data_IF_738954757344
#
_entry.id   IF_738954757344
#
_cell.length_a   1.000
_cell.length_b   1.000
_cell.length_c   1.000
_cell.angle_alpha   90.00
_cell.angle_beta   90.00
_cell.angle_gamma   90.00
#
_symmetry.space_group_name_H-M   'P 1'
#
loop_
_entity.id
_entity.type
_entity.pdbx_description
1 polymer ?
#
# COMPACT_ATOMS: atom_id res chain seq x y z
N UNK A 1 -4.31 4.37 14.02
CA UNK A 1 -3.30 3.98 13.32
C UNK A 1 -2.14 4.47 13.08
N UNK A 2 -1.30 5.07 13.43
CA UNK A 2 -0.35 5.77 13.15
C UNK A 2 -0.11 5.42 11.46
N UNK A 3 0.73 6.85 10.89
CA UNK A 3 1.22 6.97 9.28
C UNK A 3 2.53 5.80 9.47
N UNK A 4 2.99 5.81 10.83
CA UNK A 4 4.38 4.34 11.14
C UNK A 4 4.05 3.24 10.72
N UNK A 5 2.95 3.05 11.32
CA UNK A 5 2.39 1.80 10.81
C UNK A 5 2.21 1.12 10.02
N UNK A 6 1.81 1.78 8.82
CA UNK A 6 1.38 1.94 7.37
C UNK A 6 2.61 2.23 6.68
N UNK A 7 3.90 2.60 7.15
CA UNK A 7 5.15 2.27 6.40
C UNK A 7 5.53 1.23 6.68
N UNK A 8 5.55 0.56 8.09
CA UNK A 8 6.35 -0.70 8.56
C UNK A 8 4.90 -2.26 7.65
N UNK A 9 4.25 -2.03 7.40
CA UNK A 9 3.13 -2.86 6.79
C UNK A 9 3.86 -3.39 5.46
N UNK A 10 4.67 -1.86 4.61
CA UNK A 10 5.15 -2.09 3.33
C UNK A 10 6.78 -2.08 3.57
N UNK A 11 7.12 -2.47 4.58
CA UNK A 11 8.23 -2.81 4.18
C UNK A 11 8.52 -4.12 4.93
N UNK A 12 7.07 -4.70 5.38
CA UNK A 12 7.47 -6.15 5.35
C UNK A 12 7.38 -7.21 4.01
N UNK A 13 6.93 -6.21 2.63
CA UNK A 13 7.38 -6.68 1.35
C UNK A 13 8.96 -6.64 1.17
N UNK A 14 9.73 -6.20 1.84
CA UNK A 14 11.07 -6.04 2.35
C UNK A 14 11.54 -7.69 2.23
N UNK A 15 11.26 -8.37 0.87
CA UNK A 15 11.64 -10.29 1.12
C UNK A 15 13.09 -10.39 1.89
N UNK A 16 12.92 -12.02 2.78
CA UNK A 16 13.53 -11.93 3.68
C UNK A 16 15.31 -12.61 3.23
N UNK A 17 15.53 -12.27 2.37
CA UNK A 17 17.39 -11.72 2.16
C UNK A 17 17.83 -10.02 2.59
N UNK A 18 17.21 -9.50 2.69
CA UNK A 18 18.05 -8.78 3.76
C UNK A 18 17.42 -8.38 5.25
N UNK A 19 16.23 -9.45 5.50
CA UNK A 19 15.60 -9.26 6.75
C UNK A 19 15.77 -10.47 7.54
N UNK A 20 16.76 -11.04 7.18
CA UNK A 20 17.07 -12.25 8.29
C UNK A 20 16.75 -11.74 9.96
N UNK A 21 15.59 -12.18 9.74
CA UNK A 21 14.81 -12.62 11.38
C UNK A 21 14.82 -11.92 12.78
N UNK A 22 14.97 -10.24 12.46
CA UNK A 22 15.01 -9.79 13.76
C UNK A 22 13.53 -8.98 14.36
N UNK A 23 13.49 -9.89 15.57
CA UNK A 23 12.03 -9.60 16.11
C UNK A 23 12.50 -7.46 16.49
N UNK A 24 12.38 -6.82 15.56
CA UNK A 24 12.85 -5.34 15.86
C UNK A 24 11.39 -5.18 16.28
N UNK A 25 11.62 -4.28 17.85
CA UNK A 25 10.50 -3.62 18.28
C UNK A 25 10.15 -2.14 17.35
N UNK A 26 9.06 -1.61 17.83
CA UNK A 26 7.90 -0.46 17.05
C UNK A 26 9.04 0.59 16.34
N UNK A 27 8.56 0.49 15.62
CA UNK A 27 8.32 1.67 14.19
C UNK A 27 9.46 2.02 13.57
N UNK A 28 10.37 3.05 14.47
CA UNK A 28 11.47 3.81 13.98
C UNK A 28 12.72 3.14 14.00
N UNK A 29 12.86 1.78 14.80
CA UNK A 29 14.17 1.41 14.50
C UNK A 29 14.34 0.80 13.31
N UNK A 30 13.33 0.88 12.13
CA UNK A 30 13.54 0.19 10.65
C UNK A 30 14.06 1.52 10.19
N UNK A 31 14.20 2.41 10.12
CA UNK A 31 14.98 3.72 9.88
C UNK A 31 16.49 3.01 10.21
N UNK A 32 16.60 2.83 10.41
CA UNK A 32 18.22 2.39 11.02
C UNK A 32 18.48 1.02 9.74
N UNK A 33 17.78 0.25 10.09
CA UNK A 33 17.75 -1.21 9.35
C UNK A 33 18.11 -0.62 7.41
N UNK A 34 16.74 0.41 7.17
CA UNK A 34 17.01 0.44 6.17
C UNK A 34 18.48 1.82 5.41
N UNK A 35 18.84 2.42 6.34
CA UNK A 35 20.00 3.17 6.12
C UNK A 35 21.42 2.38 5.95
N UNK A 36 21.17 1.36 6.71
CA UNK A 36 22.82 0.17 6.61
C UNK A 36 22.58 -0.58 5.30
N UNK A 37 21.41 -0.97 4.86
CA UNK A 37 20.62 -1.82 3.38
C UNK A 37 20.88 -0.55 2.59
N UNK A 38 20.78 0.50 2.44
CA UNK A 38 20.68 1.56 1.50
C UNK A 38 22.85 1.72 1.32
N UNK A 39 23.00 1.70 2.44
CA UNK A 39 24.98 1.48 2.57
C UNK A 39 25.40 0.57 1.85
N UNK A 40 24.94 -0.64 2.15
CA UNK A 40 25.80 -1.96 1.71
C UNK A 40 24.75 -2.90 1.25
N UNK A 41 23.72 -2.16 0.02
CA UNK A 41 23.32 -2.93 -0.82
C UNK A 41 23.05 -4.53 -0.87
N UNK A 42 21.58 -5.52 -0.69
CA UNK A 42 22.01 -6.92 -0.77
C UNK A 42 22.92 -7.50 -0.20
N UNK A 43 23.55 -7.07 0.85
CA UNK A 43 24.40 -7.75 2.38
C UNK A 43 23.12 -7.44 3.62
N UNK A 44 23.32 -8.77 4.22
CA UNK A 44 22.15 -9.04 5.24
C UNK A 44 22.40 -7.27 6.51
N UNK A 45 21.94 -6.98 7.01
CA UNK A 45 21.90 -6.00 7.89
C UNK A 45 21.51 -6.52 9.31
N UNK A 46 22.63 -6.51 9.91
CA UNK A 46 22.72 -7.23 11.42
C UNK A 46 21.06 -6.63 12.55
N UNK A 47 20.85 -5.61 11.52
CA UNK A 47 19.92 -4.99 12.79
C UNK A 47 20.79 -4.11 14.20
N UNK A 48 19.93 -3.15 14.52
CA UNK A 48 20.22 -2.72 16.09
C UNK A 48 19.41 -2.56 17.15
N UNK A 49 19.35 -3.13 17.99
CA UNK A 49 17.83 -2.61 18.94
C UNK A 49 18.46 -1.02 19.41
N UNK A 50 17.86 0.37 19.20
CA UNK A 50 17.96 1.30 19.89
C UNK A 50 16.99 1.73 20.41
N UNK A 51 16.60 3.12 21.11
CA UNK A 51 16.08 3.80 22.00
C UNK A 51 15.43 4.81 20.81
N UNK A 52 14.11 4.81 20.91
CA UNK A 52 13.39 5.58 20.37
C UNK A 52 14.48 7.23 20.06
N UNK A 53 13.56 8.12 18.91
CA UNK A 53 13.85 9.50 19.22
C UNK A 53 13.33 10.02 20.48
N UNK A 54 13.93 10.92 20.96
CA UNK A 54 12.82 11.27 22.02
C UNK A 54 12.42 12.49 21.79
N UNK A 55 12.81 13.54 21.27
CA UNK A 55 12.11 14.71 20.19
C UNK A 55 11.77 14.58 19.19
N UNK A 56 11.47 13.74 18.11
CA UNK A 56 11.01 13.73 16.94
C UNK A 56 10.81 15.36 16.49
N UNK A 57 11.49 15.60 15.52
CA UNK A 57 11.17 17.28 14.56
C UNK A 57 11.66 16.88 13.49
N UNK A 58 11.61 18.04 12.73
CA UNK A 58 11.79 18.56 11.39
C UNK A 58 11.00 18.94 10.63
N UNK A 59 10.51 18.63 9.41
CA UNK A 59 9.94 19.29 8.16
C UNK A 59 9.01 18.21 7.24
N UNK A 60 8.12 18.15 6.62
CA UNK A 60 7.75 17.43 5.38
C UNK A 60 8.42 17.95 4.68
N UNK A 61 8.12 17.03 3.58
CA UNK A 61 9.08 17.24 2.06
C UNK A 61 7.83 16.87 0.88
N UNK A 62 8.44 17.85 -0.06
CA UNK A 62 7.69 17.32 -1.57
C UNK A 62 8.93 17.80 -2.16
N UNK A 63 9.59 16.55 -3.14
CA UNK A 63 10.22 16.78 -4.50
C UNK A 63 11.01 15.80 -4.55
N UNK A 64 12.32 15.37 -5.07
CA UNK A 64 13.35 14.29 -5.65
C UNK A 64 13.95 14.85 -4.50
N UNK A 65 14.31 13.62 -4.10
CA UNK A 65 15.56 13.17 -2.90
C UNK A 65 16.51 12.97 -4.27
N UNK A 66 17.92 12.98 -3.88
CA UNK A 66 19.13 12.62 -5.02
C UNK A 66 19.94 11.38 -4.68
N UNK A 67 20.28 10.49 -5.25
CA UNK A 67 20.98 9.40 -4.42
C UNK A 67 22.55 9.76 -3.55
N UNK A 68 22.95 11.06 -3.80
CA UNK A 68 23.81 11.82 -3.03
C UNK A 68 23.34 12.20 -2.16
N UNK A 69 22.00 12.87 -1.96
CA UNK A 69 21.56 13.34 -0.81
C UNK A 69 20.70 12.32 0.19
N UNK A 70 20.01 11.07 -0.26
CA UNK A 70 19.70 10.24 0.71
C UNK A 70 20.75 8.94 1.34
N UNK A 71 22.00 8.70 0.27
CA UNK A 71 23.22 8.18 0.73
C UNK A 71 23.61 9.20 2.37
N UNK A 72 23.69 10.57 1.68
CA UNK A 72 24.57 11.07 2.80
C UNK A 72 23.34 11.09 4.39
N UNK A 73 22.02 11.00 4.18
CA UNK A 73 21.16 11.07 5.44
C UNK A 73 21.39 9.75 6.23
N UNK A 74 21.40 8.51 5.15
CA UNK A 74 21.40 7.07 5.67
C UNK A 74 23.13 7.03 6.23
N UNK A 75 23.64 7.19 6.04
CA UNK A 75 25.67 7.24 7.06
C UNK A 75 25.69 8.15 8.24
N UNK A 76 24.45 9.75 8.00
CA UNK A 76 24.08 9.91 9.27
C UNK A 76 23.40 9.54 10.63
N UNK A 77 22.37 9.15 9.86
CA UNK A 77 21.80 7.97 10.60
C UNK A 77 22.33 7.28 11.38
N UNK A 78 22.77 6.20 10.41
CA UNK A 78 23.68 5.36 10.80
C UNK A 78 24.79 5.11 11.94
N UNK A 79 25.88 6.23 11.43
CA UNK A 79 26.74 6.68 12.06
C UNK A 79 26.21 7.73 13.88
N UNK A 80 25.33 8.38 13.96
CA UNK A 80 24.17 8.78 15.14
C UNK A 80 24.01 7.95 16.06
N UNK A 81 23.03 6.37 15.30
CA UNK A 81 22.62 5.39 15.86
C UNK A 81 23.81 5.00 16.83
N UNK A 82 24.82 4.76 16.23
CA UNK A 82 26.31 3.87 16.88
C UNK A 82 27.01 4.26 18.02
N UNK A 83 26.81 5.89 18.01
CA UNK A 83 27.71 6.56 18.92
C UNK A 83 26.12 7.12 19.95
N UNK A 84 25.23 6.91 19.84
CA UNK A 84 24.09 7.59 20.36
C UNK A 84 23.50 6.38 20.90
N UNK A 85 22.86 5.26 20.92
CA UNK A 85 21.95 3.67 20.86
C UNK A 85 20.84 4.40 20.99
N UNK A 86 20.04 5.51 20.10
CA UNK A 86 19.21 5.59 20.04
C UNK A 86 18.54 6.50 18.53
N UNK A 87 17.47 6.79 18.32
CA UNK A 87 17.23 7.37 16.56
C UNK A 87 16.92 8.70 16.78
N UNK A 88 17.68 9.28 16.08
CA UNK A 88 17.32 10.66 15.76
C UNK A 88 16.58 11.40 15.88
N UNK A 89 16.20 12.66 16.39
CA UNK A 89 15.20 13.70 16.02
C UNK A 89 15.02 13.45 14.30
N UNK A 90 16.05 14.34 13.92
CA UNK A 90 15.09 14.08 12.45
C UNK A 90 17.31 13.70 11.59
N UNK A 91 16.81 13.61 10.46
CA UNK A 91 17.84 13.56 9.30
C UNK A 91 18.23 14.92 8.66
N UNK A 92 19.37 15.28 7.64
CA UNK A 92 19.78 16.47 7.57
C UNK A 92 19.87 16.25 5.82
N UNK A 93 19.57 16.82 4.98
CA UNK A 93 20.63 17.03 3.56
C UNK A 93 20.38 18.37 3.36
N UNK A 94 21.28 18.68 2.53
CA UNK A 94 21.92 19.92 1.98
C UNK A 94 21.49 20.48 0.86
N UNK A 95 20.25 21.86 0.14
CA UNK A 95 20.15 21.42 -1.16
C UNK A 95 19.86 23.15 -1.28
N UNK A 96 20.53 23.78 -2.20
CA UNK A 96 20.55 25.60 -2.76
C UNK A 96 21.29 25.97 -1.50
N UNK A 97 22.26 25.82 -1.11
CA UNK A 97 22.80 26.43 0.39
C UNK A 97 22.01 26.31 1.56
N UNK A 98 20.65 25.72 2.03
CA UNK A 98 19.79 25.05 2.81
C UNK A 98 19.94 23.74 3.32
N UNK A 99 20.05 23.61 4.92
CA UNK A 99 19.94 22.68 5.44
C UNK A 99 18.22 22.38 5.41
N UNK A 100 18.08 21.33 5.55
CA UNK A 100 16.56 20.62 4.93
C UNK A 100 16.50 19.01 6.15
N UNK A 101 15.79 19.53 7.33
CA UNK A 101 15.51 18.69 8.59
C UNK A 101 14.41 17.67 7.90
N UNK A 102 14.42 16.09 7.86
CA UNK A 102 13.30 15.23 7.91
C UNK A 102 13.04 14.98 8.81
N UNK A 103 11.63 15.13 8.97
CA UNK A 103 10.87 14.25 10.00
C UNK A 103 11.05 12.83 10.27
N UNK A 104 11.45 11.88 11.37
CA UNK A 104 11.54 10.94 11.47
C UNK A 104 10.60 9.28 10.29
N UNK A 105 9.06 9.96 10.83
CA UNK A 105 8.30 9.72 9.67
C UNK A 105 8.84 9.65 8.31
N UNK A 106 9.35 10.88 8.00
CA UNK A 106 9.28 10.99 6.56
C UNK A 106 10.70 10.13 6.07
N UNK A 107 11.73 10.39 6.52
CA UNK A 107 12.79 9.72 6.23
C UNK A 107 13.02 8.35 6.16
N UNK A 108 12.23 7.46 6.91
CA UNK A 108 11.68 6.29 6.71
C UNK A 108 11.12 5.76 6.26
N UNK A 109 10.14 6.42 5.56
CA UNK A 109 9.56 6.29 4.54
C UNK A 109 10.19 6.53 3.33
N UNK A 110 11.01 7.65 3.20
CA UNK A 110 12.15 7.85 1.92
C UNK A 110 13.19 6.12 2.32
N UNK A 111 13.85 5.76 2.92
CA UNK A 111 14.41 4.64 2.73
C UNK A 111 13.61 3.52 2.57
N UNK A 112 12.30 3.27 3.21
CA UNK A 112 11.52 2.17 3.19
C UNK A 112 11.31 1.85 1.52
N UNK A 113 11.26 3.19 0.28
CA UNK A 113 11.04 3.18 -0.67
C UNK A 113 11.94 3.06 -1.12
N UNK A 114 13.10 3.50 -1.40
CA UNK A 114 14.54 2.95 -1.83
C UNK A 114 15.10 1.98 -1.66
N UNK A 115 14.90 1.07 -0.70
CA UNK A 115 15.45 -0.18 -0.55
C UNK A 115 14.10 -1.42 -1.43
N UNK A 116 12.55 -1.04 -1.47
CA UNK A 116 11.76 -1.71 -2.05
C UNK A 116 12.44 -1.55 -3.56
N UNK A 117 12.89 0.02 -4.42
CA UNK A 117 13.30 0.33 -5.67
C UNK A 117 14.55 -0.98 -5.64
N UNK A 118 15.37 -1.34 -5.10
CA UNK A 118 16.81 -2.08 -5.15
C UNK A 118 15.97 -3.34 -5.49
N UNK A 119 14.89 -3.50 -4.34
CA UNK A 119 14.74 -5.04 -4.82
C UNK A 119 14.05 -5.37 -5.72
N UNK A 120 13.48 -4.86 -6.62
CA UNK A 120 12.90 -4.55 -7.92
C UNK A 120 13.69 -4.91 -8.88
N UNK A 121 14.46 -3.59 -8.72
CA UNK A 121 15.39 -2.91 -10.13
C UNK A 121 16.62 -3.55 -9.60
N UNK A 122 17.44 -3.96 -8.30
CA UNK A 122 18.97 -4.59 -8.43
C UNK A 122 19.49 -3.59 -8.27
N UNK A 123 19.43 -1.91 -8.25
CA UNK A 123 20.11 -1.13 -8.11
C UNK A 123 19.70 -0.01 -7.51
N UNK A 124 20.20 1.24 -6.77
CA UNK A 124 19.93 1.94 -5.74
C UNK A 124 19.15 3.27 -7.14
N UNK A 125 18.08 4.07 -7.29
CA UNK A 125 17.52 4.94 -7.74
C UNK A 125 18.85 5.97 -7.84
N UNK A 126 18.92 6.76 -8.85
CA UNK A 126 19.22 8.06 -8.97
C UNK A 126 18.99 9.06 -7.90
N UNK A 127 17.81 8.78 -8.39
CA UNK A 127 16.86 9.65 -7.34
C UNK A 127 15.68 9.17 -6.96
N UNK A 128 14.66 9.83 -5.88
CA UNK A 128 13.39 9.26 -5.19
C UNK A 128 12.55 10.36 -5.08
N UNK A 129 11.50 10.30 -5.68
CA UNK A 129 10.33 11.45 -5.41
C UNK A 129 9.59 11.20 -4.04
N UNK A 130 9.98 11.96 -3.14
CA UNK A 130 9.33 12.33 -1.78
C UNK A 130 7.73 13.10 -1.95
N UNK A 131 7.05 12.46 -1.78
CA UNK A 131 5.83 13.56 -1.09
C UNK A 131 4.67 13.28 -0.19
N UNK A 132 5.69 14.29 1.07
CA UNK A 132 4.50 13.79 2.21
C UNK A 132 3.25 14.17 2.49
N UNK A 133 2.29 14.60 1.02
CA UNK A 133 0.94 14.89 1.34
C UNK A 133 0.59 13.44 1.64
N UNK A 134 1.23 12.27 0.88
CA UNK A 134 0.61 11.05 1.14
C UNK A 134 -0.11 10.64 2.97
N UNK A 135 0.63 11.28 3.41
CA UNK A 135 0.69 11.32 5.18
C UNK A 135 -0.81 12.03 5.40
N UNK A 136 -1.47 13.09 4.71
CA UNK A 136 -2.34 13.81 5.18
C UNK A 136 -3.67 13.24 4.34
N UNK A 137 -3.66 12.11 3.51
CA UNK A 137 -4.81 11.77 2.57
C UNK A 137 -5.79 11.32 3.91
N UNK A 138 -7.23 11.54 3.42
CA UNK A 138 -7.70 10.98 4.09
C UNK A 138 -8.00 9.21 4.37
N UNK A 139 -8.24 8.86 5.44
CA UNK A 139 -8.57 7.75 5.79
C UNK A 139 -9.91 7.35 5.39
N UNK A 140 -9.96 6.84 5.03
CA UNK A 140 -11.92 5.97 4.80
C UNK A 140 -12.12 5.94 5.81
N UNK A 141 -13.52 6.27 6.25
CA UNK A 141 -14.04 5.79 7.47
C UNK A 141 -14.25 4.33 7.65
N UNK A 142 -14.15 3.73 7.33
CA UNK A 142 -13.59 2.52 8.07
C UNK A 142 -12.74 1.55 7.67
N UNK A 143 -11.70 1.63 6.57
CA UNK A 143 -10.60 1.68 6.39
C UNK A 143 -10.30 0.74 5.00
N UNK A 144 -9.62 0.15 5.09
CA UNK A 144 -8.83 -1.01 4.04
C UNK A 144 -9.17 -2.28 5.69
N UNK A 145 -8.85 -3.66 5.58
CA UNK A 145 -8.66 -4.53 6.32
C UNK A 145 -7.09 -4.25 6.58
N UNK A 146 -6.97 -4.44 8.05
CA UNK A 146 -5.33 -4.63 8.05
C UNK A 146 -4.68 -5.74 8.81
N UNK A 147 -5.92 -6.49 9.13
CA UNK A 147 -5.78 -7.78 10.17
C UNK A 147 -5.48 -8.80 9.42
N UNK A 148 -4.58 -9.69 10.10
CA UNK A 148 -4.25 -10.52 9.44
C UNK A 148 -5.08 -12.33 9.78
N UNK A 149 -5.44 -12.71 8.44
CA UNK A 149 -5.99 -14.28 9.05
C UNK A 149 -7.00 -13.66 7.51
N UNK A 150 -7.52 -15.21 7.61
CA UNK A 150 -8.41 -15.12 6.35
C UNK A 150 -9.37 -14.31 6.95
N UNK A 151 -10.58 -13.62 6.05
CA UNK A 151 -11.75 -12.79 5.93
C UNK A 151 -11.03 -11.20 6.03
N UNK A 152 -10.17 -11.12 6.26
CA UNK A 152 -10.03 -9.55 7.11
C UNK A 152 -8.99 -8.89 5.99
N UNK A 153 -8.04 -9.95 5.29
CA UNK A 153 -6.85 -9.11 4.68
C UNK A 153 -6.61 -9.86 3.33
N UNK A 154 -6.81 -11.32 3.15
CA UNK A 154 -6.59 -11.63 1.95
C UNK A 154 -7.44 -12.15 1.10
N UNK A 155 -7.69 -12.82 0.03
CA UNK A 155 -8.91 -13.89 -0.48
C UNK A 155 -8.75 -15.55 0.39
N UNK A 156 -9.87 -15.61 0.42
CA UNK A 156 -10.14 -16.91 0.93
C UNK A 156 -9.53 -18.12 0.12
N UNK A 157 -9.14 -17.84 -0.76
CA UNK A 157 -8.84 -19.19 -1.78
C UNK A 157 -8.06 -18.68 -3.26
N UNK A 158 -7.60 -19.60 -3.62
CA UNK A 158 -7.14 -18.73 -4.73
C UNK A 158 -7.74 -17.82 -6.56
N UNK A 159 -9.27 -18.31 -6.39
CA UNK A 159 -9.88 -17.57 -7.22
C UNK A 159 -11.13 -16.50 -6.45
N UNK A 160 -10.74 -16.20 -5.15
CA UNK A 160 -11.83 -15.42 -4.29
C UNK A 160 -11.18 -14.02 -4.82
N UNK A 161 -10.59 -13.22 -5.20
CA UNK A 161 -10.09 -11.69 -5.77
C UNK A 161 -11.55 -10.90 -5.61
N UNK A 162 -12.58 -11.49 -6.78
CA UNK A 162 -13.74 -10.98 -6.63
C UNK A 162 -14.73 -10.73 -5.43
N UNK A 163 -15.14 -11.82 -4.72
CA UNK A 163 -15.60 -11.31 -3.61
C UNK A 163 -14.30 -10.73 -2.37
N UNK A 164 -13.46 -10.53 -2.18
CA UNK A 164 -12.71 -9.79 -1.55
C UNK A 164 -12.68 -8.75 -2.24
N UNK A 165 -12.32 -8.12 -3.17
CA UNK A 165 -13.00 -6.61 -3.43
C UNK A 165 -14.31 -6.38 -3.21
N UNK A 166 -15.02 -7.16 -3.36
CA UNK A 166 -16.83 -6.46 -2.52
C UNK A 166 -16.61 -6.32 -1.36
N UNK A 167 -16.16 -7.39 -0.48
CA UNK A 167 -16.42 -7.24 1.01
C UNK A 167 -15.15 -5.64 1.47
N UNK A 168 -13.72 -5.66 0.60
CA UNK A 168 -13.81 -4.44 1.50
C UNK A 168 -14.56 -3.15 1.00
N UNK A 169 -14.84 -3.00 -0.39
CA UNK A 169 -15.84 -1.91 -0.63
C UNK A 169 -16.87 -1.84 0.03
N UNK A 170 -17.81 -2.70 0.09
CA UNK A 170 -19.00 -2.79 1.14
C UNK A 170 -18.89 -2.77 2.54
N UNK A 171 -17.76 -2.63 3.12
CA UNK A 171 -16.78 -2.39 4.48
C UNK A 171 -16.57 -1.11 4.70
N UNK A 172 -15.94 -1.11 3.69
CA UNK A 172 -15.35 0.59 3.54
C UNK A 172 -16.33 1.71 3.03
N UNK A 173 -17.72 1.59 3.00
CA UNK A 173 -19.02 2.32 2.47
C UNK A 173 -19.45 2.27 3.40
N UNK A 174 -19.77 1.14 4.18
CA UNK A 174 -21.37 0.95 5.40
C UNK A 174 -20.37 0.41 6.68
N UNK A 175 -19.16 -0.20 7.07
CA UNK A 175 -18.90 -0.61 7.87
C UNK A 175 -19.53 -2.52 8.49
N UNK A 176 -19.96 -2.60 7.20
CA UNK A 176 -20.77 -4.51 6.91
C UNK A 176 -19.93 -5.02 6.64
N UNK A 177 -19.62 -6.03 7.36
CA UNK A 177 -18.45 -7.08 7.00
C UNK A 177 -19.32 -8.12 6.68
N UNK A 178 -19.32 -8.53 5.24
CA UNK A 178 -19.96 -9.73 4.62
C UNK A 178 -18.58 -10.92 4.45
N UNK A 179 -19.12 -12.24 4.82
CA UNK A 179 -18.12 -13.36 4.69
C UNK A 179 -17.95 -13.26 2.95
N UNK A 180 -16.70 -13.55 2.71
CA UNK A 180 -16.32 -13.93 1.19
C UNK A 180 -16.84 -15.37 0.56
N UNK A 181 -17.22 -16.38 1.37
CA UNK A 181 -17.67 -17.14 1.34
C UNK A 181 -19.27 -16.88 0.60
N UNK A 182 -20.27 -15.94 1.40
CA UNK A 182 -21.55 -15.50 1.33
C UNK A 182 -21.40 -14.89 0.43
N UNK A 183 -20.49 -13.70 -0.30
CA UNK A 183 -20.47 -13.64 -1.36
C UNK A 183 -19.86 -13.98 -2.49
N UNK A 184 -19.00 -15.06 -2.79
CA UNK A 184 -18.99 -15.85 -3.90
C UNK A 184 -19.92 -16.83 -4.12
N UNK A 185 -20.92 -17.17 -3.41
CA UNK A 185 -22.02 -18.02 -3.58
C UNK A 185 -23.19 -16.99 -4.13
N UNK A 186 -23.30 -15.31 -4.16
CA UNK A 186 -23.78 -14.96 -4.20
C UNK A 186 -23.73 -14.58 -5.91
N UNK A 187 -22.20 -13.89 -5.94
CA UNK A 187 -21.58 -13.46 -7.27
C UNK A 187 -21.65 -14.87 -8.26
N UNK A 188 -21.46 -16.25 -7.69
CA UNK A 188 -21.49 -17.41 -8.63
C UNK A 188 -20.32 -17.27 -9.04
N UNK A 189 -18.93 -17.38 -7.74
CA UNK A 189 -17.68 -17.55 -8.11
C UNK A 189 -17.73 -18.69 -8.01
N UNK A 190 -16.26 -19.15 -9.69
CA UNK A 190 -16.35 -20.55 -9.66
C UNK A 190 -14.84 -20.62 -9.48
N UNK A 191 -13.93 -21.73 -9.76
CA UNK A 191 -12.35 -22.05 -9.92
C UNK A 191 -12.28 -20.84 -11.37
N UNK A 192 -12.50 -20.65 -11.94
CA UNK A 192 -12.23 -19.27 -12.99
C UNK A 192 -12.83 -17.68 -12.53
N UNK A 193 -12.72 -18.04 -11.15
CA UNK A 193 -13.01 -16.74 -11.16
C UNK A 193 -14.62 -15.62 -10.56
N UNK A 194 -14.93 -14.69 -11.10
CA UNK A 194 -16.38 -13.79 -10.87
C UNK A 194 -15.98 -12.66 -12.14
N UNK A 195 -17.52 -12.86 -12.44
CA UNK A 195 -17.46 -11.60 -13.80
C UNK A 195 -18.22 -10.29 -13.16
N UNK A 196 -18.28 -9.55 -13.60
CA UNK A 196 -18.94 -8.27 -14.00
C UNK A 196 -20.00 -8.24 -13.39
N UNK A 197 -20.73 -9.26 -13.73
CA UNK A 197 -22.72 -9.53 -13.73
C UNK A 197 -22.47 -9.94 -12.34
N UNK A 198 -21.91 -10.70 -11.98
CA UNK A 198 -21.71 -11.53 -10.71
C UNK A 198 -21.50 -10.43 -9.30
N UNK A 199 -20.64 -9.49 -10.03
CA UNK A 199 -20.05 -8.15 -8.94
C UNK A 199 -21.09 -7.33 -8.93
N UNK A 200 -22.01 -7.20 -9.77
CA UNK A 200 -23.33 -5.69 -9.57
C UNK A 200 -24.45 -6.66 -9.06
N UNK A 201 -24.88 -8.31 -9.37
CA UNK A 201 -25.48 -8.60 -8.26
C UNK A 201 -25.13 -8.78 -6.82
N UNK A 202 -24.22 -9.11 -6.07
CA UNK A 202 -23.48 -9.06 -5.25
C UNK A 202 -24.07 -7.74 -4.72
N UNK A 203 -23.96 -6.33 -5.11
CA UNK A 203 -24.15 -5.49 -4.50
C UNK A 203 -25.22 -5.11 -4.33
N UNK A 204 -26.31 -5.79 -5.33
CA UNK A 204 -27.88 -5.36 -5.37
C UNK A 204 -28.42 -6.49 -4.39
N UNK A 205 -27.92 -7.74 -3.88
CA UNK A 205 -28.33 -8.33 -2.85
C UNK A 205 -27.55 -7.96 -1.55
N UNK A 206 -26.85 -7.16 -1.13
CA UNK A 206 -26.21 -6.87 0.07
C UNK A 206 -27.85 -5.30 0.16
N UNK A 207 -27.54 -4.43 -1.16
CA UNK A 207 -28.19 -3.36 -0.80
C UNK A 207 -30.07 -3.83 -0.03
N UNK A 208 -31.06 -5.22 -0.81
CA UNK A 208 -31.93 -5.96 -0.29
C UNK A 208 -31.89 -6.70 0.53
N UNK A 209 -30.91 -6.84 1.33
CA UNK A 209 -30.51 -7.43 2.51
C UNK A 209 -30.27 -6.51 3.96
N UNK A 210 -30.01 -5.14 3.59
CA UNK A 210 -29.04 -4.67 4.60
C UNK A 210 -29.95 -3.44 4.53
N UNK A 211 -30.93 -2.81 3.57
CA UNK A 211 -31.38 -1.77 3.55
C UNK A 211 -30.34 -0.86 3.09
N UNK A 212 -29.43 -0.97 2.17
CA UNK A 212 -28.52 0.11 2.05
C UNK A 212 -29.09 0.70 0.41
N UNK A 213 -28.40 1.76 0.19
CA UNK A 213 -28.53 2.25 -1.72
C UNK A 213 -27.14 2.65 -2.26
N UNK A 214 -26.53 1.20 -2.23
CA UNK A 214 -25.35 1.25 -2.85
C UNK A 214 -25.40 1.21 -4.61
N UNK A 215 -24.85 2.27 -5.35
CA UNK A 215 -24.87 2.11 -6.86
C UNK A 215 -23.68 1.55 -7.49
N UNK A 216 -23.84 1.21 -8.71
CA UNK A 216 -22.44 0.21 -9.20
C UNK A 216 -22.34 1.25 -10.66
N UNK A 217 -21.66 1.18 -10.94
CA UNK A 217 -21.10 1.89 -12.46
C UNK A 217 -19.46 1.36 -12.43
N UNK A 218 -19.64 0.88 -13.70
CA UNK A 218 -17.96 0.29 -14.42
C UNK A 218 -17.89 1.18 -15.56
N UNK A 219 -16.20 1.47 -15.27
CA UNK A 219 -15.81 2.71 -16.22
C UNK A 219 -14.67 2.07 -16.19
N UNK A 220 -14.25 2.91 -17.65
CA UNK A 220 -12.09 2.76 -18.39
C UNK A 220 -11.47 3.49 -17.79
N UNK A 221 -10.86 3.00 -17.27
CA UNK A 221 -9.84 3.82 -16.93
C UNK A 221 -9.50 5.13 -17.32
N UNK A 222 -9.01 4.88 -18.78
CA UNK A 222 -9.21 6.13 -19.69
C UNK A 222 -9.88 7.21 -19.13
N UNK A 223 -11.90 7.13 -19.40
CA UNK A 223 -12.32 7.67 -18.69
C UNK A 223 -12.29 8.90 -17.20
N UNK A 224 -11.58 7.81 -16.24
CA UNK A 224 -11.20 8.29 -14.71
C UNK A 224 -9.83 9.09 -14.82
N UNK A 225 -8.73 8.71 -15.30
CA UNK A 225 -7.60 8.71 -15.38
C UNK A 225 -7.43 8.49 -14.04
N UNK A 226 -5.55 8.99 -13.42
CA UNK A 226 -5.49 9.20 -11.93
C UNK A 226 -6.33 10.22 -11.38
N UNK A 227 -6.57 11.43 -11.95
CA UNK A 227 -6.86 12.47 -10.97
C UNK A 227 -8.60 12.17 -10.70
N UNK A 228 -9.53 11.32 -11.42
CA UNK A 228 -10.82 10.56 -11.97
C UNK A 228 -10.98 9.58 -10.23
N UNK A 229 -10.15 8.69 -10.35
CA UNK A 229 -9.75 7.61 -9.39
C UNK A 229 -9.02 8.81 -8.03
N UNK A 230 -8.63 8.95 -7.82
CA UNK A 230 -7.97 10.16 -6.68
C UNK A 230 -9.44 10.73 -5.60
N UNK A 231 -9.84 11.33 -6.75
CA UNK A 231 -11.29 11.70 -6.55
C UNK A 231 -12.51 11.51 -5.94
N UNK A 232 -12.31 10.09 -6.17
CA UNK A 232 -13.55 8.58 -5.70
C UNK A 232 -12.77 8.26 -4.14
N UNK A 233 -11.47 7.62 -4.27
CA UNK A 233 -10.85 7.60 -3.68
C UNK A 233 -10.67 8.94 -1.58
N UNK A 234 -11.06 9.78 -2.29
CA UNK A 234 -11.33 11.12 -1.20
C UNK A 234 -12.50 11.74 -0.68
N UNK A 235 -13.21 10.56 -1.40
CA UNK A 235 -14.58 10.86 -1.18
C UNK A 235 -15.31 9.78 0.30
N UNK A 236 -16.57 10.56 0.93
CA UNK A 236 -16.62 9.65 1.90
C UNK A 236 -17.41 8.82 1.50
N UNK A 237 -18.14 8.89 0.37
CA UNK A 237 -19.29 8.16 0.12
C UNK A 237 -19.13 6.97 -1.21
N UNK A 238 -18.26 7.31 -1.90
CA UNK A 238 -17.67 6.71 -3.07
C UNK A 238 -16.08 5.31 -2.95
N UNK A 239 -16.42 4.18 -3.28
CA UNK A 239 -15.09 3.63 -3.73
C UNK A 239 -15.15 3.17 -4.80
N UNK A 240 -13.61 2.29 -5.03
CA UNK A 240 -13.74 1.72 -6.28
C UNK A 240 -12.52 0.26 -6.33
N UNK A 241 -12.99 -0.43 -7.36
CA UNK A 241 -12.18 -2.04 -7.53
C UNK A 241 -11.44 -1.65 -8.80
N UNK A 242 -10.55 -2.72 -8.90
CA UNK A 242 -10.25 -2.46 -10.24
C UNK A 242 -9.91 -4.12 -10.49
N UNK A 243 -10.11 -4.18 -11.90
CA UNK A 243 -10.45 -5.50 -13.16
C UNK A 243 -9.09 -4.96 -13.82
N UNK A 244 -7.88 -6.25 -13.79
CA UNK A 244 -6.48 -5.93 -13.71
C UNK A 244 -6.26 -6.94 -14.70
N UNK A 245 -5.23 -7.36 -15.72
CA UNK A 245 -4.45 -8.35 -16.50
C UNK A 245 -3.14 -8.21 -15.29
N UNK A 246 -3.17 -9.07 -14.02
CA UNK A 246 -2.20 -8.70 -13.14
C UNK A 246 -0.67 -9.42 -13.62
N UNK A 247 -0.03 -8.43 -13.91
CA UNK A 247 1.64 -8.47 -14.37
C UNK A 247 1.46 -9.18 -15.51
N UNK A 248 0.36 -8.32 -16.50
CA UNK A 248 0.40 -8.85 -17.95
C UNK A 248 -0.11 -10.71 -18.05
N UNK A 249 -0.74 -11.26 -17.37
CA UNK A 249 -0.77 -12.35 -17.34
C UNK A 249 -1.88 -13.24 -17.25
N UNK A 250 -2.98 -12.59 -16.11
CA UNK A 250 -4.24 -13.52 -16.06
C UNK A 250 -4.95 -12.36 -14.71
N UNK A 251 -6.24 -12.88 -15.39
CA UNK A 251 -7.62 -11.91 -14.53
C UNK A 251 -7.30 -11.56 -12.85
N UNK A 252 -7.53 -10.02 -12.72
CA UNK A 252 -7.33 -10.40 -11.56
C UNK A 252 -8.28 -8.98 -10.48
N UNK A 253 -9.09 -8.75 -9.68
CA UNK A 253 -9.67 -7.93 -8.59
C UNK A 253 -8.94 -7.47 -7.82
N UNK A 254 -8.64 -6.11 -7.52
CA UNK A 254 -8.00 -5.46 -6.36
C UNK A 254 -8.69 -4.32 -5.93
N UNK A 255 -8.22 -3.53 -4.59
CA UNK A 255 -8.64 -2.57 -4.44
C UNK A 255 -7.64 -1.24 -4.62
N UNK A 256 -7.90 -0.45 -5.01
CA UNK A 256 -7.42 1.08 -4.53
C UNK A 256 -7.47 1.43 -2.91
N UNK A 257 -6.32 1.61 -2.43
CA UNK A 257 -6.10 2.23 -0.99
C UNK A 257 -5.93 3.82 -1.34
N UNK A 258 -4.39 4.28 -1.98
CA UNK A 258 -4.29 5.41 -2.50
C UNK A 258 -3.34 5.96 -3.60
N UNK A 259 -3.53 7.17 -3.54
CA UNK A 259 -2.66 7.60 -4.94
C UNK A 259 -1.74 8.62 -4.22
N UNK A 260 -0.04 9.14 -4.72
CA UNK A 260 0.24 9.67 -4.16
C UNK A 260 1.96 10.14 -5.16
N UNK A 261 2.03 11.06 -5.75
CA UNK A 261 2.86 11.83 -6.83
C UNK A 261 2.57 10.58 -8.00
N UNK A 262 3.83 9.49 -8.47
CA UNK A 262 3.60 9.25 -9.67
C UNK A 262 3.57 7.21 -9.28
N UNK A 263 2.60 7.28 -7.99
CA UNK A 263 2.84 6.04 -7.68
C UNK A 263 1.10 6.07 -6.98
N UNK A 264 0.94 4.53 -6.91
CA UNK A 264 -0.55 3.98 -5.98
C UNK A 264 0.17 2.91 -5.12
N UNK A 265 -0.69 3.09 -3.72
CA UNK A 265 -1.22 1.70 -3.16
C UNK A 265 -2.55 1.27 -3.64
N UNK A 266 -2.26 0.25 -3.52
CA UNK A 266 -3.26 -1.43 -4.36
C UNK A 266 -3.50 -2.58 -2.84
N UNK A 267 -4.76 -2.91 -2.72
CA UNK A 267 -4.54 -3.70 -1.67
C UNK A 267 -4.65 -4.99 -2.65
N UNK A 268 -3.59 -5.06 -2.90
CA UNK A 268 -3.70 -6.70 -3.20
C UNK A 268 -4.18 -8.01 -2.77
N UNK A 269 -5.63 -8.54 -2.78
CA UNK A 269 -5.82 -9.51 -2.12
C UNK A 269 -4.85 -11.25 -1.90
N UNK A 270 -4.26 -11.19 -2.70
CA UNK A 270 -3.38 -12.70 -3.53
C UNK A 270 -1.76 -11.86 -2.95
N UNK A 271 -1.84 -12.92 -1.73
CA UNK A 271 -0.17 -12.51 -1.55
C UNK A 271 -0.01 -14.08 -1.02
N UNK A 272 1.23 -14.53 -0.04
CA UNK A 272 1.71 -15.82 0.22
C UNK A 272 0.53 -16.69 0.40
N UNK A 273 0.21 -17.64 0.60
CA UNK A 273 -0.66 -18.53 1.33
C UNK A 273 0.10 -18.84 2.96
N UNK A 274 -0.81 -18.34 3.74
CA UNK A 274 -0.24 -18.29 5.43
C UNK A 274 -0.80 -19.86 5.74
N UNK A 275 -0.35 -19.79 7.34
CA UNK A 275 -0.49 -20.71 7.78
C UNK A 275 -2.36 -20.77 8.36
N UNK A 276 -2.76 -19.87 8.04
CA UNK A 276 -4.51 -20.08 8.33
C UNK A 276 -5.37 -20.31 7.59
N UNK A 277 -4.80 -20.73 6.23
CA UNK A 277 -4.85 -21.43 5.52
C UNK A 277 -5.86 -20.55 4.26
N UNK A 278 -5.40 -19.67 4.25
CA UNK A 278 -6.01 -18.77 2.99
C UNK A 278 -4.72 -17.84 2.93
N UNK A 279 -4.90 -16.85 1.83
CA UNK A 279 -4.00 -15.60 1.27
C UNK A 279 -3.88 -14.70 1.81
N UNK A 280 -2.77 -14.24 2.52
CA UNK A 280 -2.20 -13.27 2.85
C UNK A 280 -2.33 -11.71 2.80
N UNK A 281 -3.23 -11.40 2.04
CA UNK A 281 -3.25 -9.69 1.41
C UNK A 281 -2.64 -8.80 1.84
N UNK A 282 -1.99 -8.11 0.96
CA UNK A 282 -1.32 -6.75 0.88
C UNK A 282 -0.99 -5.68 0.37
N UNK A 283 -0.95 -4.74 1.04
CA UNK A 283 -1.01 -3.05 0.42
C UNK A 283 0.61 -3.07 -0.43
N UNK A 284 0.45 -3.32 -1.84
CA UNK A 284 1.46 -2.74 -2.74
C UNK A 284 1.70 -1.62 -3.30
N UNK A 285 2.34 -0.99 -3.19
CA UNK A 285 3.19 -0.01 -3.92
C UNK A 285 3.39 -0.08 -5.70
N UNK A 286 2.76 1.16 -6.36
CA UNK A 286 3.04 0.53 -7.73
C UNK A 286 3.16 1.70 -8.40
N UNK A 287 4.21 1.70 -9.41
CA UNK A 287 4.48 2.92 -10.30
C UNK A 287 3.34 3.30 -11.39
N UNK A 288 2.43 4.36 -11.33
CA UNK A 288 1.55 4.51 -12.02
C UNK A 288 1.27 4.16 -13.79
N UNK A 289 2.55 3.81 -14.05
CA UNK A 289 2.72 3.26 -15.40
C UNK A 289 2.90 1.69 -15.40
N UNK A 290 3.22 0.94 -14.59
CA UNK A 290 2.85 -0.38 -13.78
C UNK A 290 1.15 -0.62 -14.09
N UNK A 291 0.93 0.22 -13.36
CA UNK A 291 -0.67 -0.15 -13.36
C UNK A 291 -1.52 -0.19 -14.28
N UNK A 292 -1.57 1.21 -15.36
CA UNK A 292 -2.18 1.58 -16.62
C UNK A 292 -1.94 0.12 -17.51
N UNK A 293 -0.39 -0.39 -17.36
CA UNK A 293 0.08 -1.24 -18.11
C UNK A 293 -1.02 -2.60 -18.07
N UNK A 294 -1.34 -2.45 -16.82
CA UNK A 294 -2.12 -3.58 -16.03
C UNK A 294 -3.54 -3.79 -16.67
N UNK A 295 -4.18 -2.25 -16.37
CA UNK A 295 -5.50 -1.69 -16.36
C UNK A 295 -6.04 -2.48 -18.04
N UNK A 296 -4.94 -1.40 -19.26
CA UNK A 296 -4.75 -1.28 -20.22
C UNK A 296 -4.95 -3.11 -21.12
N UNK A 297 -4.50 -4.02 -20.42
CA UNK A 297 -4.60 -5.35 -20.55
C UNK A 297 -5.91 -5.82 -20.75
N UNK A 298 -6.62 -5.32 -20.25
CA UNK A 298 -8.23 -5.68 -19.97
C UNK A 298 -9.18 -5.16 -21.30
N UNK A 299 -10.22 -5.86 -21.79
CA UNK A 299 -10.69 -5.50 -22.98
C UNK A 299 -12.16 -5.10 -22.76
N UNK A 300 -12.20 -5.16 -21.31
CA UNK A 300 -14.03 -4.59 -20.67
C UNK A 300 -13.19 -3.46 -19.44
N UNK A 301 -14.57 -2.40 -19.32
CA UNK A 301 -14.02 -1.66 -18.22
C UNK A 301 -13.88 -2.19 -17.30
N UNK A 302 -12.69 -1.32 -16.90
CA UNK A 302 -11.32 -2.05 -15.24
C UNK A 302 -11.47 -1.22 -14.60
N UNK A 303 -12.49 -0.68 -14.31
CA UNK A 303 -12.62 0.31 -12.37
C UNK A 303 -14.49 0.01 -12.39
N UNK A 304 -14.34 -0.52 -11.55
CA UNK A 304 -15.50 -0.76 -10.75
C UNK A 304 -15.91 0.41 -9.80
N UNK A 305 -16.58 1.88 -10.16
CA UNK A 305 -16.96 2.37 -8.91
C UNK A 305 -18.23 2.14 -8.08
N UNK A 306 -18.19 2.33 -6.45
CA UNK A 306 -19.29 2.17 -6.16
C UNK A 306 -19.80 3.18 -5.49
N UNK A 307 -20.68 3.88 -5.01
CA UNK A 307 -21.49 4.55 -4.65
C UNK A 307 -22.37 4.31 -3.54
N UNK A 308 -22.32 4.90 -2.20
CA UNK A 308 -23.43 5.24 -1.19
C UNK A 308 -23.98 6.57 -1.18
N UNK A 309 -25.37 6.30 -1.92
CA UNK A 309 -26.66 6.78 -2.21
C UNK A 309 -27.71 7.35 -1.49
N UNK A 310 -27.32 6.85 -0.18
CA UNK A 310 -28.06 7.20 1.41
C UNK A 310 -29.02 6.47 1.96
#
# INVERSE_FOLDING_TARGET
MTALTRIFKNARIVKSSVLNHHKLGAGEQWGYVFAESILSPGKPCPGTHCKKAPNPSGQEWKGNVTQKEYTSMAKQLVSFVKKNNRMPNYTTFERNGKTIKLQTKVYVYLFARIIRYYEVKHKLPKAMVLDTSVFKQPVKKYGRSTSYGCNNRGQNNGYYCGPHMIQEIIRNLTGIVISQSTLASVIGTTSDGSDHDGLNTSIAWFNRNYGYNLKVEWKNFSDLGWSGIKKILESSNQDCGLHELYRNTWGHYTNFDKIYGDYIDVHNSLGDYCDYGCYCGYTEERDKSEAESYLGGISQKSVMVVTNAG
#
